data_IF_186823381795
#
_entry.id   IF_186823381795
#
_cell.length_a   1.000
_cell.length_b   1.000
_cell.length_c   1.000
_cell.angle_alpha   90.00
_cell.angle_beta   90.00
_cell.angle_gamma   90.00
#
_symmetry.space_group_name_H-M   'P 1'
#
loop_
_entity.id
_entity.type
_entity.pdbx_description
1 polymer ?
#
# COMPACT_ATOMS: atom_id res chain seq x y z
N UNK A 1 4.78 -4.79 -13.87
CA UNK A 1 3.13 -4.31 -13.53
C UNK A 1 2.89 -4.46 -11.98
N UNK A 2 1.99 -3.85 -11.39
CA UNK A 2 1.49 -3.47 -9.95
C UNK A 2 1.35 -4.83 -9.47
N UNK A 3 1.89 -5.37 -8.15
CA UNK A 3 1.72 -6.84 -7.89
C UNK A 3 0.06 -6.65 -7.28
N UNK A 4 -0.65 -5.31 -6.79
CA UNK A 4 -2.15 -4.83 -6.63
C UNK A 4 -2.22 -3.60 -6.48
N UNK A 5 -3.46 -3.40 -7.11
CA UNK A 5 -3.84 -1.53 -7.03
C UNK A 5 -5.45 -1.82 -6.39
N UNK A 6 -5.20 -0.97 -5.68
CA UNK A 6 -6.59 -0.33 -5.43
C UNK A 6 -7.01 1.42 -4.42
N UNK A 7 -8.46 1.27 -4.88
CA UNK A 7 -9.36 2.41 -3.92
C UNK A 7 -9.49 3.00 -3.01
N UNK A 8 -8.64 3.72 -2.41
CA UNK A 8 -8.98 3.54 -0.88
C UNK A 8 -10.73 4.06 -0.22
N UNK A 9 -10.68 3.27 0.24
CA UNK A 9 -12.21 3.49 1.22
C UNK A 9 -11.59 4.27 2.79
N UNK A 10 -12.69 4.76 3.00
CA UNK A 10 -13.02 5.28 4.66
C UNK A 10 -12.10 4.59 5.36
N UNK A 11 -12.14 3.00 5.48
CA UNK A 11 -11.37 1.91 6.33
C UNK A 11 -10.20 2.60 6.28
N UNK A 12 -10.07 2.65 4.82
CA UNK A 12 -8.21 2.79 4.48
C UNK A 12 -7.73 3.85 5.08
N UNK A 13 -8.21 4.96 5.00
CA UNK A 13 -8.12 6.46 5.33
C UNK A 13 -8.11 6.75 6.86
N UNK A 14 -8.63 5.52 8.14
CA UNK A 14 -8.86 6.56 9.35
C UNK A 14 -8.40 5.07 9.98
N UNK A 15 -8.62 3.75 9.59
CA UNK A 15 -7.43 2.93 10.27
C UNK A 15 -6.50 1.88 9.84
N UNK A 16 -6.76 1.17 8.46
CA UNK A 16 -5.83 0.48 8.16
C UNK A 16 -6.19 0.44 6.92
N UNK A 17 -5.11 -0.19 5.98
CA UNK A 17 -5.03 -0.76 4.34
C UNK A 17 -5.83 -1.91 4.50
N UNK A 18 -6.65 -2.66 3.83
CA UNK A 18 -7.11 -3.80 3.56
C UNK A 18 -6.67 -4.10 2.08
N UNK A 19 -6.11 -5.36 2.68
CA UNK A 19 -5.16 -6.07 0.97
C UNK A 19 -6.45 -6.42 0.09
N UNK A 20 -6.80 -6.15 -1.55
CA UNK A 20 -7.33 -7.10 -1.98
C UNK A 20 -7.64 -8.44 -1.83
N UNK A 21 -8.75 -9.15 -1.90
CA UNK A 21 -8.94 -10.27 -1.65
C UNK A 21 -8.53 -11.02 -3.23
N UNK A 22 -8.25 -10.73 -4.17
CA UNK A 22 -7.53 -11.20 -5.33
C UNK A 22 -6.39 -11.46 -5.17
N UNK A 23 -5.79 -10.63 -4.06
CA UNK A 23 -3.98 -10.51 -4.23
C UNK A 23 -3.72 -11.64 -2.73
N UNK A 24 -4.35 -12.67 -2.69
CA UNK A 24 -4.17 -13.44 -1.76
C UNK A 24 -2.76 -14.43 -1.53
N UNK A 25 -2.23 -13.57 -2.16
CA UNK A 25 -0.43 -13.95 -1.77
C UNK A 25 -0.08 -12.21 -0.67
N UNK A 26 0.46 -12.45 0.43
CA UNK A 26 0.24 -11.49 1.36
C UNK A 26 1.87 -10.91 0.79
N UNK A 27 1.95 -10.25 0.83
CA UNK A 27 3.16 -8.80 0.75
C UNK A 27 2.86 -8.30 2.13
N UNK A 28 4.78 -8.99 2.51
CA UNK A 28 5.53 -9.99 2.71
C UNK A 28 4.53 -11.37 3.07
N UNK A 29 4.91 -12.45 2.49
CA UNK A 29 5.07 -13.32 3.06
C UNK A 29 5.01 -14.10 4.60
N UNK A 30 3.96 -14.31 4.73
CA UNK A 30 3.93 -14.34 6.45
C UNK A 30 3.97 -16.06 7.17
N UNK A 31 4.51 -16.69 6.11
CA UNK A 31 4.67 -18.21 6.31
C UNK A 31 5.41 -18.06 7.79
N UNK A 32 5.09 -18.68 8.89
CA UNK A 32 5.59 -19.29 10.11
C UNK A 32 5.13 -17.80 11.15
N UNK A 33 4.68 -16.71 10.56
CA UNK A 33 4.20 -15.80 11.35
C UNK A 33 3.06 -14.74 10.98
N UNK A 34 1.97 -14.49 11.75
CA UNK A 34 0.81 -13.97 11.73
C UNK A 34 1.17 -12.36 11.04
N UNK A 35 2.41 -11.54 11.66
CA UNK A 35 2.76 -10.44 11.15
C UNK A 35 4.41 -9.77 10.62
N UNK A 36 4.45 -9.54 9.83
CA UNK A 36 5.67 -8.76 9.42
C UNK A 36 5.38 -7.74 8.96
N UNK A 37 6.93 -7.20 9.12
CA UNK A 37 7.14 -5.92 8.39
C UNK A 37 8.08 -5.62 7.71
N UNK A 38 7.76 -4.88 6.31
CA UNK A 38 8.87 -4.43 5.30
C UNK A 38 8.94 -3.54 4.94
N UNK A 39 9.87 -3.27 4.14
CA UNK A 39 10.12 -1.45 3.83
C UNK A 39 9.64 -1.58 2.31
N UNK A 40 8.99 -0.47 1.94
CA UNK A 40 8.34 -0.03 0.42
C UNK A 40 8.98 1.74 0.29
N UNK A 41 10.09 1.76 -0.94
CA UNK A 41 9.96 3.03 -1.72
C UNK A 41 8.71 3.39 -2.25
N UNK A 42 9.18 4.70 -1.79
CA UNK A 42 8.06 5.53 -2.73
C UNK A 42 8.80 6.44 -3.60
N UNK A 43 7.72 7.29 -4.61
CA UNK A 43 8.33 8.15 -5.86
C UNK A 43 9.71 9.12 -5.34
N UNK A 44 9.49 9.50 -4.61
CA UNK A 44 10.75 10.61 -3.65
C UNK A 44 11.83 9.77 -2.95
N UNK A 45 12.22 8.72 -3.39
CA UNK A 45 12.66 7.63 -2.58
C UNK A 45 13.08 7.40 -1.06
N UNK A 46 11.44 7.58 -0.45
CA UNK A 46 11.82 7.91 0.57
C UNK A 46 11.50 6.03 1.01
N UNK A 47 12.00 5.56 2.10
CA UNK A 47 11.72 4.67 2.72
C UNK A 47 10.33 4.66 3.69
N UNK A 48 9.45 3.81 3.27
CA UNK A 48 8.11 3.71 4.54
C UNK A 48 8.28 2.32 4.60
N UNK A 49 8.71 1.89 6.63
CA UNK A 49 8.30 0.79 6.90
C UNK A 49 6.73 0.15 7.22
N UNK A 50 5.79 -0.96 6.37
CA UNK A 50 5.05 -0.96 6.91
C UNK A 50 4.69 -2.17 7.68
N UNK A 51 3.49 -2.54 8.16
CA UNK A 51 3.50 -3.83 8.64
C UNK A 51 2.66 -4.29 8.44
N UNK A 52 2.13 -5.52 7.70
CA UNK A 52 1.06 -6.37 7.14
C UNK A 52 0.92 -7.52 8.45
N UNK A 53 -0.15 -7.67 9.11
CA UNK A 53 -0.90 -8.53 9.64
C UNK A 53 -1.92 -9.18 8.68
N UNK A 54 -2.07 -10.59 9.41
CA UNK A 54 -3.46 -11.41 9.22
C UNK A 54 -4.22 -11.33 10.24
N UNK A 55 -5.66 -10.90 10.15
CA UNK A 55 -7.17 -11.22 11.07
C UNK A 55 -6.53 -12.58 11.85
N UNK A 56 -6.58 -12.68 13.08
CA UNK A 56 -6.77 -13.66 13.70
C UNK A 56 -8.50 -14.45 13.90
N UNK A 57 -8.85 -13.32 13.69
CA UNK A 57 -10.60 -14.03 14.24
C UNK A 57 -11.27 -13.89 12.66
N UNK A 58 -12.09 -14.59 12.33
CA UNK A 58 -13.13 -14.67 11.28
C UNK A 58 -11.90 -14.68 9.73
N UNK A 59 -12.67 -14.08 8.71
CA UNK A 59 -11.77 -14.66 7.49
C UNK A 59 -10.38 -13.83 7.39
N UNK A 60 -9.19 -14.79 7.57
CA UNK A 60 -8.18 -14.22 7.40
C UNK A 60 -7.67 -13.40 6.16
N UNK A 61 -8.05 -12.41 6.45
CA UNK A 61 -7.69 -11.20 5.27
C UNK A 61 -6.55 -10.26 6.35
N UNK A 62 -5.70 -10.05 5.33
CA UNK A 62 -4.23 -9.33 5.30
C UNK A 62 -4.51 -7.41 5.50
N UNK A 63 -3.84 -6.91 6.24
CA UNK A 63 -4.27 -5.61 6.54
C UNK A 63 -2.82 -4.78 6.61
N UNK A 64 -2.44 -3.83 6.05
CA UNK A 64 -1.37 -3.10 6.69
C UNK A 64 -1.65 -1.80 7.46
N UNK A 65 -0.76 -1.95 8.70
CA UNK A 65 -1.31 -1.26 9.63
C UNK A 65 -0.27 -0.05 10.54
N UNK A 66 1.37 -0.90 11.53
CA UNK A 66 2.32 0.19 11.15
C UNK A 66 2.43 1.06 9.83
N UNK A 67 2.84 1.94 9.95
CA UNK A 67 3.07 3.37 9.06
C UNK A 67 2.32 3.57 8.10
N UNK A 68 1.26 2.97 7.84
CA UNK A 68 -0.06 3.32 7.02
C UNK A 68 -0.33 4.71 7.30
N UNK A 69 -1.08 4.70 8.49
CA UNK A 69 -1.51 5.97 8.90
C UNK A 69 -0.38 7.02 8.87
N UNK A 70 0.85 7.42 8.54
CA UNK A 70 1.79 8.00 8.73
C UNK A 70 2.03 8.29 7.13
N UNK A 71 1.44 7.37 6.28
CA UNK A 71 1.85 7.22 4.93
C UNK A 71 0.55 8.08 4.28
N UNK A 72 -0.65 7.68 4.93
CA UNK A 72 -1.44 8.26 4.46
C UNK A 72 -1.69 10.25 4.95
N UNK A 73 -1.20 10.45 5.83
CA UNK A 73 -1.17 11.55 6.44
C UNK A 73 -0.03 12.66 5.39
N UNK A 74 1.54 12.11 5.09
CA UNK A 74 2.27 12.59 4.43
C UNK A 74 1.96 12.60 2.98
N UNK A 75 1.10 11.60 2.49
CA UNK A 75 0.53 11.98 0.64
C UNK A 75 -0.36 12.45 0.81
N UNK A 76 -0.83 12.99 2.11
CA UNK A 76 -2.78 13.43 1.90
C UNK A 76 -4.16 12.83 1.62
N UNK A 77 -3.72 11.31 1.69
CA UNK A 77 -4.68 10.54 0.54
C UNK A 77 -5.99 10.84 1.52
N UNK A 78 -6.87 10.57 0.29
CA UNK A 78 -8.06 11.00 0.66
C UNK A 78 -8.82 9.67 0.14
N UNK A 79 -10.41 9.36 0.52
CA UNK A 79 -11.38 8.40 -0.22
C UNK A 79 -11.05 8.78 -1.19
N UNK A 80 -11.13 7.37 -2.21
CA UNK A 80 -11.34 7.59 -4.07
C UNK A 80 -9.85 7.51 -4.22
N UNK A 81 -8.58 8.05 -3.67
CA UNK A 81 -7.74 8.18 -4.07
C UNK A 81 -6.83 6.84 -4.19
N UNK A 82 -6.18 6.06 -5.41
CA UNK A 82 -5.50 5.37 -5.33
C UNK A 82 -4.11 5.02 -5.34
N UNK A 83 -4.01 3.99 -4.69
CA UNK A 83 -2.65 3.04 -4.23
C UNK A 83 -2.01 1.98 -4.55
N UNK A 84 -1.22 1.47 -5.50
CA UNK A 84 -0.22 0.48 -5.93
C UNK A 84 1.00 0.49 -5.48
N UNK A 85 0.95 -0.73 -4.99
CA UNK A 85 2.26 -1.57 -4.64
C UNK A 85 2.82 -2.56 -5.70
N UNK A 86 3.92 -2.22 -5.72
CA UNK A 86 4.89 -3.29 -6.98
C UNK A 86 5.74 -3.69 -6.08
N UNK A 87 6.04 -5.57 -6.61
CA UNK A 87 6.94 -6.10 -6.02
C UNK A 87 8.59 -5.81 -7.22
N UNK A 88 9.29 -5.53 -6.43
CA UNK A 88 10.43 -5.97 -7.15
C UNK A 88 10.74 -7.32 -7.58
N UNK A 89 11.08 -7.25 -8.37
CA UNK A 89 12.03 -8.91 -8.70
C UNK A 89 13.53 -8.43 -8.60
N UNK A 90 14.23 -8.94 -7.32
CA UNK A 90 15.45 -9.16 -7.17
C UNK A 90 16.06 -9.89 -8.36
N UNK A 91 17.44 -9.06 -9.24
CA UNK A 91 18.52 -9.80 -9.87
C UNK A 91 19.39 -9.86 -8.92
N UNK A 92 19.13 -10.50 -7.68
CA UNK A 92 20.44 -11.59 -7.45
C UNK A 92 20.02 -11.68 -5.79
N UNK A 93 20.25 -12.83 -5.32
CA UNK A 93 19.89 -13.48 -3.98
C UNK A 93 19.05 -13.69 -3.07
N UNK A 94 18.92 -14.13 -1.92
CA UNK A 94 18.19 -14.55 -0.88
C UNK A 94 17.87 -13.40 -0.10
N UNK A 95 17.64 -11.70 -0.63
CA UNK A 95 17.14 -10.58 -0.14
C UNK A 95 15.30 -10.93 0.44
N UNK A 96 15.60 -10.03 1.48
CA UNK A 96 13.87 -9.37 1.71
C UNK A 96 13.68 -9.30 -0.01
N UNK A 97 12.44 -9.16 -0.23
CA UNK A 97 11.97 -9.11 -1.42
C UNK A 97 11.69 -6.98 -1.48
N UNK A 98 12.00 -6.34 -2.04
CA UNK A 98 12.08 -4.68 -1.96
C UNK A 98 10.65 -4.47 -2.76
N UNK A 99 9.67 -3.48 -2.28
CA UNK A 99 8.48 -2.98 -2.73
C UNK A 99 8.62 -1.71 -3.52
N UNK A 100 7.84 -1.33 -4.34
CA UNK A 100 7.83 -0.17 -4.36
C UNK A 100 6.39 0.37 -3.90
N UNK A 101 5.89 1.53 -3.27
CA UNK A 101 4.55 1.89 -3.16
C UNK A 101 4.30 3.38 -3.73
N UNK A 102 3.11 3.25 -4.90
CA UNK A 102 2.78 5.19 -5.52
C UNK A 102 1.40 5.31 -5.23
N UNK A 103 1.28 6.10 -4.84
CA UNK A 103 0.28 7.03 -4.58
C UNK A 103 -0.66 7.66 -5.42
N UNK A 104 -2.18 7.82 -5.78
CA UNK A 104 -2.43 8.81 -7.11
C UNK A 104 -3.39 9.57 -6.55
N UNK A 105 -4.06 10.20 -7.12
CA UNK A 105 -5.21 11.39 -6.76
C UNK A 105 -5.94 10.99 -7.74
N UNK A 106 -7.57 11.21 -7.20
CA UNK A 106 -8.40 11.10 -7.86
C UNK A 106 -8.75 12.13 -8.45
N UNK A 107 -8.93 12.25 -10.00
CA UNK A 107 -9.28 13.87 -10.39
C UNK A 107 -10.28 13.35 -11.08
N UNK A 108 -11.66 14.64 -10.27
CA UNK A 108 -13.14 14.98 -11.25
C UNK A 108 -13.08 16.42 -11.21
N UNK A 109 -13.52 16.09 -12.33
CA UNK A 109 -14.40 17.66 -12.97
C UNK A 109 -15.93 17.29 -12.88
N UNK A 110 -16.55 18.01 -12.55
CA UNK A 110 -17.79 18.36 -11.84
C UNK A 110 -18.52 17.06 -11.53
N UNK A 111 -17.75 16.84 -10.80
CA UNK A 111 -18.43 15.23 -9.93
C UNK A 111 -17.96 13.92 -10.65
N UNK A 112 -17.60 13.94 -12.34
CA UNK A 112 -17.35 12.89 -12.77
C UNK A 112 -15.42 12.28 -12.27
N UNK A 113 -15.36 11.03 -12.05
CA UNK A 113 -14.31 10.83 -11.98
C UNK A 113 -13.57 10.81 -13.91
N UNK A 114 -12.18 11.82 -14.20
CA UNK A 114 -11.86 11.52 -15.09
C UNK A 114 -10.78 10.70 -15.19
N UNK A 115 -9.92 10.88 -13.93
CA UNK A 115 -8.61 9.81 -14.19
C UNK A 115 -8.18 10.06 -12.88
N UNK A 116 -6.90 9.29 -13.00
CA UNK A 116 -6.28 9.78 -11.67
C UNK A 116 -4.54 10.19 -12.21
N UNK A 117 -4.17 11.44 -10.89
CA UNK A 117 -2.85 11.29 -11.45
C UNK A 117 -1.89 10.81 -9.96
N UNK A 118 -0.34 10.74 -10.51
CA UNK A 118 0.61 10.16 -9.41
C UNK A 118 0.33 11.40 -8.41
N UNK A 119 0.97 11.08 -6.91
CA UNK A 119 1.15 12.48 -6.36
C UNK A 119 2.43 12.28 -6.11
N UNK A 120 3.45 13.55 -6.18
CA UNK A 120 4.88 13.38 -5.72
C UNK A 120 4.69 14.48 -4.63
N UNK A 121 5.03 13.72 -3.02
CA UNK A 121 4.93 14.33 -2.19
C UNK A 121 6.65 15.66 -2.43
N UNK A 122 6.28 16.53 -1.81
CA UNK A 122 7.52 17.58 -1.76
C UNK A 122 8.41 16.89 -0.57
N UNK A 123 9.70 16.82 -1.30
CA UNK A 123 10.80 16.62 -0.57
C UNK A 123 10.61 17.17 0.80
N UNK A 124 10.60 16.58 2.10
CA UNK A 124 10.94 17.02 3.47
C UNK A 124 11.81 18.17 3.64
#
# INVERSE_FOLDING_TARGET
MAEFSKLLTKTDIRKRFSLPTKCFKPLPSLKGSHVRDFPAIDESGFVWTFQCSTRKKGHPKPVLSKGWLAFVRHKELKVGDRVKFFKEKDQSGPATPFYRVEAEKEIKIFGVIFGYSPIVAPSP
#
